data_IF_854787577332
#
_entry.id   IF_854787577332
#
_cell.length_a   1.000
_cell.length_b   1.000
_cell.length_c   1.000
_cell.angle_alpha   90.00
_cell.angle_beta   90.00
_cell.angle_gamma   90.00
#
_symmetry.space_group_name_H-M   'P 1'
#
loop_
_entity.id
_entity.type
_entity.pdbx_description
1 polymer ?
#
# COMPACT_ATOMS: atom_id res chain seq x y z
N UNK A 1 15.86 13.41 1.36
CA UNK A 1 16.19 12.13 2.05
C UNK A 1 15.09 11.36 2.35
N UNK A 2 15.04 10.14 1.44
CA UNK A 2 13.87 9.03 1.58
C UNK A 2 13.56 8.42 3.04
N UNK A 3 12.66 8.60 3.29
CA UNK A 3 11.94 8.12 4.84
C UNK A 3 11.98 6.23 4.71
N UNK A 4 12.57 5.84 5.96
CA UNK A 4 12.67 4.47 5.38
C UNK A 4 11.18 4.00 6.34
N UNK A 5 10.61 2.87 5.62
CA UNK A 5 8.97 2.59 6.51
C UNK A 5 9.30 2.31 8.00
N UNK A 6 10.28 2.57 8.44
CA UNK A 6 9.99 1.98 10.30
C UNK A 6 10.27 3.60 10.31
N UNK A 7 10.44 4.53 9.74
CA UNK A 7 10.36 6.03 9.96
C UNK A 7 8.83 6.57 9.88
N UNK A 8 8.35 5.94 8.51
CA UNK A 8 6.59 6.28 8.46
C UNK A 8 6.15 5.66 9.27
N UNK A 9 6.01 4.63 9.98
CA UNK A 9 5.40 4.12 10.99
C UNK A 9 5.29 5.28 12.64
N UNK A 10 6.67 5.57 13.17
CA UNK A 10 6.69 5.83 13.61
C UNK A 10 6.25 7.07 13.65
N UNK A 11 6.45 8.24 12.45
CA UNK A 11 5.94 9.10 12.20
C UNK A 11 4.42 9.24 12.10
N UNK A 12 3.54 8.46 11.74
CA UNK A 12 2.19 8.38 11.41
C UNK A 12 1.62 7.69 12.59
N UNK A 13 2.37 6.73 12.89
CA UNK A 13 2.25 6.17 14.31
C UNK A 13 0.61 5.17 14.48
N UNK A 14 -0.71 5.96 14.87
CA UNK A 14 -1.46 5.06 15.01
C UNK A 14 -2.55 5.15 13.17
N UNK A 15 -2.22 6.10 12.73
CA UNK A 15 -2.71 6.25 11.44
C UNK A 15 -2.21 5.58 10.38
N UNK A 16 -0.84 4.85 10.26
CA UNK A 16 -0.15 4.47 9.80
C UNK A 16 -0.75 3.07 9.01
N UNK A 17 -1.55 2.05 9.38
CA UNK A 17 -2.24 1.24 8.83
C UNK A 17 -3.34 1.52 8.17
N UNK A 18 -4.37 2.64 8.19
CA UNK A 18 -5.22 3.52 7.14
C UNK A 18 -4.39 3.93 6.11
N UNK A 19 -3.14 4.61 6.15
CA UNK A 19 -2.32 5.29 4.93
C UNK A 19 -1.71 4.15 4.39
N UNK A 20 -1.73 2.66 4.94
CA UNK A 20 -1.13 1.66 4.05
C UNK A 20 -2.43 1.50 3.35
N UNK A 21 -3.40 0.86 3.90
CA UNK A 21 -4.70 0.65 3.14
C UNK A 21 -5.53 1.63 2.10
N UNK A 22 -4.77 3.18 2.26
CA UNK A 22 -4.99 3.98 1.19
C UNK A 22 -3.78 3.66 0.17
N UNK A 23 -3.26 4.05 0.19
CA UNK A 23 -1.74 3.45 -0.45
C UNK A 23 -2.58 1.93 -1.50
N UNK A 24 -1.89 0.69 -0.73
CA UNK A 24 -2.66 -0.78 -1.73
C UNK A 24 -4.03 -0.33 -2.09
N UNK A 25 -5.04 0.77 -1.71
CA UNK A 25 -6.56 0.69 -2.74
C UNK A 25 -6.39 2.21 -3.74
N UNK A 26 -5.51 2.28 -3.98
CA UNK A 26 -4.66 3.19 -5.12
C UNK A 26 -5.56 4.52 -4.79
N UNK A 27 -6.10 4.78 -3.50
CA UNK A 27 -6.60 6.15 -3.69
C UNK A 27 -5.84 7.21 -3.89
N UNK A 28 -6.01 8.52 -4.13
CA UNK A 28 -4.95 9.76 -4.27
C UNK A 28 -5.36 10.25 -2.67
N UNK A 29 -3.55 10.26 -2.66
CA UNK A 29 -3.10 11.12 -1.27
C UNK A 29 -2.37 12.20 -1.25
N UNK A 30 -3.07 12.90 -0.78
CA UNK A 30 -2.70 14.58 -0.78
C UNK A 30 -1.26 14.61 0.19
N UNK A 31 -0.55 15.15 0.60
CA UNK A 31 0.91 14.87 1.22
C UNK A 31 1.07 16.27 1.71
N UNK A 32 0.32 17.60 2.61
CA UNK A 32 0.58 18.48 3.07
C UNK A 32 0.88 19.39 3.82
N UNK A 33 1.92 19.94 3.84
CA UNK A 33 2.71 20.68 4.70
C UNK A 33 3.67 22.07 4.52
N UNK A 34 4.01 22.75 5.59
CA UNK A 34 5.13 23.99 4.61
C UNK A 34 6.52 23.86 4.62
N UNK A 35 6.63 22.90 5.20
CA UNK A 35 8.57 22.75 4.02
C UNK A 35 8.58 21.67 2.72
N UNK A 36 9.08 22.15 1.80
CA UNK A 36 8.60 22.03 0.49
C UNK A 36 9.24 20.51 0.47
N UNK A 37 11.05 20.12 0.95
CA UNK A 37 11.61 19.20 0.86
C UNK A 37 11.40 18.39 1.18
N UNK A 38 10.47 18.35 3.06
CA UNK A 38 9.91 18.04 4.05
C UNK A 38 8.76 16.92 2.89
N UNK A 39 7.85 17.87 2.57
CA UNK A 39 6.69 17.07 1.38
C UNK A 39 7.11 16.47 0.69
N UNK A 40 8.11 16.85 0.27
CA UNK A 40 8.43 15.86 -1.50
C UNK A 40 9.47 14.78 -1.21
N UNK A 41 10.16 14.61 -0.30
CA UNK A 41 10.58 13.51 0.53
C UNK A 41 9.70 12.36 1.38
N UNK A 42 8.91 13.05 1.75
CA UNK A 42 7.27 11.70 2.67
C UNK A 42 6.83 11.24 1.37
N UNK A 43 6.35 12.43 0.35
CA UNK A 43 5.73 12.15 -0.84
C UNK A 43 6.30 10.83 -1.89
N UNK A 44 7.58 10.82 -2.17
CA UNK A 44 8.14 10.31 -2.38
C UNK A 44 8.31 8.90 -2.10
N UNK A 45 8.42 8.48 -0.45
CA UNK A 45 8.47 7.57 0.69
C UNK A 45 7.53 6.51 0.92
N UNK A 46 6.36 7.42 0.60
CA UNK A 46 4.78 7.00 0.33
C UNK A 46 4.62 5.69 -1.36
N UNK A 47 5.76 6.14 -1.55
CA UNK A 47 5.34 5.24 -2.86
C UNK A 47 6.11 3.60 -2.75
N UNK A 48 6.90 4.22 -1.91
CA UNK A 48 7.76 2.84 -1.20
C UNK A 48 7.01 1.69 -0.65
N UNK A 49 5.48 2.23 -0.34
CA UNK A 49 4.13 1.14 0.37
C UNK A 49 4.01 0.16 -0.64
N UNK A 50 4.21 0.38 -1.70
CA UNK A 50 3.23 -0.62 -3.00
C UNK A 50 4.70 -0.99 -3.88
N UNK A 51 5.49 -1.99 -2.98
CA UNK A 51 6.43 -2.27 -3.62
C UNK A 51 6.40 -2.94 -5.18
N UNK A 52 5.55 -3.85 -5.33
CA UNK A 52 4.15 -4.68 -6.30
C UNK A 52 4.25 -3.84 -7.51
N UNK A 53 3.95 -2.59 -7.33
CA UNK A 53 3.66 -1.43 -8.31
C UNK A 53 4.70 -0.75 -9.22
N UNK A 54 4.93 -0.20 -10.12
CA UNK A 54 5.63 0.42 -10.77
C UNK A 54 5.56 1.93 -10.82
N UNK A 55 6.50 2.34 -9.91
CA UNK A 55 6.71 4.27 -9.79
C UNK A 55 6.87 4.57 -11.24
N UNK A 56 5.64 5.77 -11.21
CA UNK A 56 6.11 6.62 -12.37
C UNK A 56 6.18 8.09 -11.28
N UNK A 57 7.02 8.99 -11.90
CA UNK A 57 7.24 10.31 -11.54
C UNK A 57 6.66 11.43 -12.33
N UNK A 58 5.32 12.03 -12.30
CA UNK A 58 5.13 13.45 -13.19
C UNK A 58 6.16 14.57 -13.21
N UNK A 59 6.02 14.85 -14.63
CA UNK A 59 6.90 15.86 -15.02
C UNK A 59 8.48 15.06 -15.03
N UNK A 60 8.53 13.84 -15.53
CA UNK A 60 10.14 13.17 -15.05
C UNK A 60 9.78 11.39 -16.63
N UNK A 61 8.95 11.12 -16.19
CA UNK A 61 8.42 9.93 -16.60
C UNK A 61 7.27 10.25 -17.78
N UNK A 62 6.57 11.05 -17.31
CA UNK A 62 5.00 11.61 -18.00
C UNK A 62 4.86 12.80 -18.22
N UNK A 63 4.38 13.37 -19.13
CA UNK A 63 3.72 14.96 -19.47
C UNK A 63 2.25 15.20 -19.57
N UNK A 64 1.58 14.46 -20.22
CA UNK A 64 0.39 14.40 -20.08
C UNK A 64 -0.75 13.84 -19.76
N UNK A 65 -2.03 13.49 -19.73
CA UNK A 65 -2.85 12.72 -19.42
C UNK A 65 -3.33 11.27 -20.36
N UNK A 66 -3.00 11.69 -21.45
CA UNK A 66 -3.26 10.47 -22.09
C UNK A 66 -1.82 9.75 -22.44
N UNK A 67 -0.62 9.90 -22.13
CA UNK A 67 0.51 8.98 -21.46
C UNK A 67 0.07 7.81 -20.35
N UNK A 68 -0.92 8.76 -19.54
CA UNK A 68 -0.63 7.82 -18.31
C UNK A 68 -1.91 6.84 -18.69
N UNK A 69 -3.32 7.13 -19.05
CA UNK A 69 -4.42 6.71 -19.65
C UNK A 69 -3.89 5.68 -20.26
N UNK A 70 -3.08 5.34 -20.98
CA UNK A 70 -2.59 4.26 -21.93
C UNK A 70 -1.78 3.48 -21.18
N UNK A 71 -1.23 3.72 -20.07
CA UNK A 71 -0.78 2.87 -19.38
C UNK A 71 -1.89 2.00 -18.74
N UNK A 72 -2.58 2.39 -18.34
CA UNK A 72 -4.25 2.26 -17.56
C UNK A 72 -4.90 1.15 -18.23
N UNK A 73 -4.63 1.64 -19.34
CA UNK A 73 -5.45 0.63 -20.25
C UNK A 73 -4.97 -0.66 -20.95
N UNK A 74 -3.43 -0.54 -20.43
CA UNK A 74 -2.33 -1.33 -20.63
C UNK A 74 -2.82 -2.24 -19.44
N UNK A 75 -2.59 -2.07 -18.19
CA UNK A 75 -3.05 -2.43 -16.92
C UNK A 75 -4.59 -3.45 -16.98
N UNK A 76 -5.27 -2.57 -17.38
CA UNK A 76 -6.58 -3.14 -17.40
C UNK A 76 -7.13 -4.53 -18.44
N UNK A 77 -6.26 -4.67 -19.55
CA UNK A 77 -6.17 -6.19 -20.38
C UNK A 77 -4.81 -7.19 -19.88
N UNK A 78 -4.25 -6.96 -19.03
CA UNK A 78 -2.89 -7.72 -18.59
C UNK A 78 -2.79 -7.87 -17.67
N UNK A 79 -3.15 -8.98 -16.77
CA UNK A 79 -3.46 -9.19 -15.24
C UNK A 79 -1.71 -9.39 -15.05
N UNK A 80 -0.49 -9.76 -15.77
CA UNK A 80 0.89 -9.77 -15.34
C UNK A 80 1.35 -8.59 -15.43
N UNK A 81 0.44 -7.26 -16.07
CA UNK A 81 1.59 -6.33 -15.16
C UNK A 81 1.53 -5.31 -14.56
N UNK A 82 2.49 -5.05 -13.86
CA UNK A 82 2.80 -4.53 -12.58
C UNK A 82 1.85 -2.87 -12.83
N UNK A 83 0.77 -2.93 -11.71
CA UNK A 83 -0.01 -1.52 -11.77
C UNK A 83 0.90 -0.44 -11.37
N UNK A 84 0.40 0.51 -11.79
CA UNK A 84 1.12 1.86 -11.58
C UNK A 84 0.85 2.70 -10.18
N UNK A 85 1.69 3.56 -9.58
CA UNK A 85 1.87 4.62 -8.45
C UNK A 85 2.15 5.82 -9.28
N UNK A 86 2.09 6.78 -9.07
CA UNK A 86 2.07 8.08 -9.39
C UNK A 86 2.77 8.95 -8.40
N UNK A 87 3.79 9.45 -8.41
CA UNK A 87 4.61 10.26 -7.91
C UNK A 87 4.31 11.83 -8.24
N UNK A 88 3.66 12.68 -7.63
CA UNK A 88 3.54 14.18 -8.41
C UNK A 88 4.30 15.07 -7.15
N UNK A 89 5.54 15.75 -7.27
CA UNK A 89 5.97 16.41 -6.44
C UNK A 89 5.77 17.73 -6.46
N UNK A 90 5.75 18.76 -4.98
CA UNK A 90 5.39 19.87 -5.24
C UNK A 90 5.76 21.28 -5.99
N UNK A 91 7.03 21.02 -6.68
CA UNK A 91 7.20 22.08 -7.54
C UNK A 91 6.23 21.69 -9.04
N UNK A 92 5.95 20.50 -9.03
CA UNK A 92 4.91 20.12 -10.54
C UNK A 92 3.52 20.24 -10.41
N UNK A 93 2.95 20.47 -8.82
CA UNK A 93 1.65 21.07 -8.42
C UNK A 93 0.69 21.31 -9.58
N UNK A 94 1.27 23.12 -9.56
CA UNK A 94 0.26 23.58 -11.03
C UNK A 94 0.29 22.52 -12.21
N UNK A 95 1.27 22.31 -12.91
CA UNK A 95 1.28 21.62 -14.30
C UNK A 95 0.33 20.42 -14.37
N UNK A 96 0.32 19.25 -13.00
CA UNK A 96 -0.23 18.15 -12.50
C UNK A 96 -1.68 18.87 -12.55
N UNK A 97 -2.15 19.73 -12.31
CA UNK A 97 -3.64 20.48 -11.63
C UNK A 97 -3.96 20.76 -13.31
N UNK A 98 -3.37 21.53 -14.13
CA UNK A 98 -3.44 22.03 -15.34
C UNK A 98 -3.47 21.35 -16.41
N UNK A 99 -3.04 19.88 -16.11
CA UNK A 99 -2.99 18.79 -17.39
C UNK A 99 -3.94 17.06 -16.76
N UNK A 100 -4.26 16.90 -15.69
CA UNK A 100 -4.70 15.94 -15.26
C UNK A 100 -5.56 16.06 -14.55
N UNK A 101 -6.88 15.49 -15.08
CA UNK A 101 -8.28 15.36 -14.40
C UNK A 101 -8.01 14.17 -13.41
N UNK A 102 -7.77 12.87 -14.19
CA UNK A 102 -7.83 11.44 -13.13
C UNK A 102 -6.66 11.64 -12.10
N UNK A 103 -6.85 11.41 -10.80
CA UNK A 103 -5.44 11.27 -9.87
C UNK A 103 -5.75 9.73 -9.06
N UNK A 104 -6.38 8.67 -9.61
CA UNK A 104 -6.49 7.14 -9.07
C UNK A 104 -4.81 7.02 -9.02
N UNK A 105 -4.75 6.27 -7.90
CA UNK A 105 -3.26 5.83 -7.22
C UNK A 105 -2.03 6.94 -7.58
N UNK A 106 -2.71 8.09 -7.17
CA UNK A 106 -1.34 9.37 -7.00
C UNK A 106 -1.32 9.73 -5.54
N UNK A 107 -0.38 10.21 -5.40
CA UNK A 107 0.86 10.52 -4.25
C UNK A 107 1.28 11.96 -5.13
N UNK A 108 0.31 13.33 -4.20
CA UNK A 108 0.53 14.74 -4.48
C UNK A 108 1.00 15.61 -3.57
N UNK A 109 2.50 15.79 -3.77
CA UNK A 109 2.78 16.98 -2.90
C UNK A 109 2.36 18.43 -2.98
N UNK A 110 1.93 18.97 -1.56
CA UNK A 110 0.89 20.52 -1.41
C UNK A 110 2.02 20.94 -0.62
N UNK A 111 2.57 22.20 -1.04
CA UNK A 111 3.48 22.94 -0.42
C UNK A 111 2.58 23.91 0.19
N UNK A 112 2.00 24.14 1.50
CA UNK A 112 1.32 24.99 1.95
C UNK A 112 2.28 26.32 1.91
N UNK A 113 1.30 27.38 2.44
CA UNK A 113 1.87 28.48 2.59
C UNK A 113 3.35 28.93 1.50
N UNK A 114 3.30 28.05 0.55
CA UNK A 114 4.59 28.31 -0.51
C UNK A 114 4.07 28.98 -1.97
N UNK A 115 4.78 29.33 -2.39
CA UNK A 115 4.14 29.78 -4.39
C UNK A 115 5.03 28.99 -5.20
N UNK A 116 3.91 28.07 -5.68
CA UNK A 116 4.65 27.15 -6.84
C UNK A 116 4.15 27.94 -8.45
N UNK A 117 5.21 28.10 -8.97
CA UNK A 117 4.59 28.27 -10.61
C UNK A 117 3.87 29.72 -10.31
N UNK A 118 4.00 30.39 -9.68
CA UNK A 118 3.06 31.88 -9.59
C UNK A 118 1.98 31.65 -8.83
N UNK A 119 1.34 30.68 -8.19
CA UNK A 119 0.52 30.33 -7.58
C UNK A 119 0.28 29.62 -5.83
N UNK A 120 -0.08 30.70 -4.78
CA UNK A 120 0.10 30.71 -3.55
C UNK A 120 -0.55 29.59 -3.21
N UNK A 121 -0.03 28.46 -2.67
CA UNK A 121 -0.44 27.26 -2.01
C UNK A 121 -0.89 27.53 -0.59
N UNK A 122 -2.56 27.68 -0.58
CA UNK A 122 -2.77 27.71 0.55
C UNK A 122 -4.20 26.77 1.15
N UNK A 123 -4.49 26.61 2.53
CA UNK A 123 -5.95 25.94 2.62
C UNK A 123 -7.15 25.68 1.73
N UNK A 124 -7.07 27.17 1.07
CA UNK A 124 -8.11 27.14 -0.35
C UNK A 124 -7.96 26.07 -1.33
N UNK A 125 -6.83 26.24 -1.69
CA UNK A 125 -5.99 25.68 -2.99
C UNK A 125 -6.14 23.92 -2.80
N UNK A 126 -5.99 23.70 -1.09
CA UNK A 126 -5.97 22.49 -1.05
C UNK A 126 -7.14 21.67 -0.72
N UNK A 127 -8.28 22.99 -0.73
CA UNK A 127 -9.99 22.37 -0.84
C UNK A 127 -10.27 22.15 -2.46
N UNK A 128 -9.80 22.89 -2.67
CA UNK A 128 -9.82 23.35 -4.37
C UNK A 128 -9.48 21.89 -4.71
N UNK A 129 -8.11 21.23 -4.66
CA UNK A 129 -7.36 20.54 -5.36
C UNK A 129 -8.55 18.91 -4.83
N UNK A 130 -9.10 19.23 -3.33
CA UNK A 130 -9.52 17.80 -2.95
C UNK A 130 -11.41 17.28 -3.32
N UNK A 131 -11.74 18.85 -3.76
CA UNK A 131 -13.08 18.56 -4.46
C UNK A 131 -12.82 17.42 -5.42
N UNK A 132 -11.56 18.70 -6.74
CA UNK A 132 -11.09 18.14 -7.81
C UNK A 132 -11.51 16.88 -7.87
N UNK A 133 -10.26 16.16 -6.84
CA UNK A 133 -10.28 14.67 -6.81
C UNK A 133 -11.48 13.78 -6.86
N UNK A 134 -12.70 14.15 -5.69
CA UNK A 134 -13.80 13.85 -5.13
C UNK A 134 -14.29 13.84 -6.50
N UNK A 135 -14.48 14.65 -7.40
CA UNK A 135 -15.21 14.67 -8.85
C UNK A 135 -14.93 13.64 -9.44
N UNK A 136 -13.81 12.72 -9.27
CA UNK A 136 -13.50 11.46 -10.07
C UNK A 136 -13.11 10.20 -9.98
N UNK A 137 -12.91 10.46 -7.99
CA UNK A 137 -12.58 9.04 -7.27
C UNK A 137 -13.52 9.32 -5.92
N UNK A 138 -13.62 7.80 -5.07
CA UNK A 138 -14.74 8.18 -4.48
C UNK A 138 -14.48 9.21 -2.81
N UNK A 139 -12.82 8.81 -3.01
CA UNK A 139 -12.23 9.17 -1.43
C UNK A 139 -11.11 9.41 -1.78
N UNK A 140 -10.41 10.36 -0.66
CA UNK A 140 -9.19 11.05 -0.82
C UNK A 140 -8.30 10.89 0.32
N UNK A 141 -6.81 10.85 0.33
CA UNK A 141 -6.73 10.28 1.85
C UNK A 141 -5.79 12.14 1.93
N UNK A 142 -5.66 12.19 3.18
CA UNK A 142 -4.64 13.81 2.86
C UNK A 142 -3.76 13.18 4.51
N UNK A 143 -2.17 13.44 4.26
CA UNK A 143 -1.59 13.54 5.30
C UNK A 143 -0.80 14.84 5.22
N UNK A 144 -1.33 14.81 6.40
CA UNK A 144 -0.58 16.51 7.39
C UNK A 144 0.24 16.56 8.17
N UNK A 145 1.51 17.06 7.15
CA UNK A 145 2.87 17.53 8.22
C UNK A 145 3.20 18.62 9.02
N UNK A 146 2.82 18.36 10.24
CA UNK A 146 2.03 19.44 11.32
C UNK A 146 3.94 19.70 11.85
N UNK A 147 4.49 18.91 12.41
CA UNK A 147 6.05 19.09 12.25
C UNK A 147 6.81 17.98 11.78
N UNK A 148 8.07 17.89 11.49
CA UNK A 148 9.25 17.05 10.95
C UNK A 148 9.23 15.75 11.68
N UNK A 149 8.44 15.81 13.26
CA UNK A 149 8.43 14.58 13.67
C UNK A 149 6.62 13.76 14.16
N UNK A 150 6.03 14.91 13.56
CA UNK A 150 4.58 14.19 13.45
C UNK A 150 3.73 14.78 12.42
N UNK A 151 3.42 13.46 12.05
CA UNK A 151 2.37 13.73 11.25
C UNK A 151 1.07 12.71 10.74
N UNK A 152 0.18 13.55 10.73
CA UNK A 152 -1.30 12.56 10.69
C UNK A 152 -2.00 12.27 9.37
N UNK A 153 -2.60 11.22 9.46
CA UNK A 153 -3.44 11.17 8.45
C UNK A 153 -4.68 10.58 8.32
N UNK A 154 -5.77 11.08 7.59
CA UNK A 154 -6.95 11.07 7.35
C UNK A 154 -7.51 10.71 6.14
N UNK A 155 -8.78 10.12 5.81
CA UNK A 155 -9.34 10.38 4.92
C UNK A 155 -10.53 11.26 5.10
N UNK A 156 -10.84 11.44 3.55
CA UNK A 156 -12.01 13.02 3.67
C UNK A 156 -13.24 11.95 4.17
N UNK A 157 -13.50 11.15 3.28
CA UNK A 157 -14.82 10.45 4.11
C UNK A 157 -14.45 8.98 4.94
N UNK A 158 -15.35 8.73 5.67
CA UNK A 158 -15.07 8.05 7.26
C UNK A 158 -15.28 6.70 6.37
N UNK A 159 -13.66 5.54 6.61
CA UNK A 159 -13.54 4.37 5.83
C UNK A 159 -14.02 3.75 7.16
N UNK A 160 -14.56 2.66 7.00
CA UNK A 160 -14.92 1.63 7.95
C UNK A 160 -14.42 0.10 7.54
N UNK A 161 -12.92 0.36 7.33
CA UNK A 161 -12.06 -0.83 7.34
C UNK A 161 -11.95 -1.28 8.98
N UNK A 162 -12.04 -2.60 8.86
CA UNK A 162 -10.94 -3.56 10.40
C UNK A 162 -9.61 -3.16 10.34
N UNK A 163 -9.05 -2.97 9.11
CA UNK A 163 -7.60 -2.66 8.91
C UNK A 163 -6.31 -3.79 9.59
N UNK A 164 -7.66 -4.73 9.51
CA UNK A 164 -6.74 -6.10 10.07
C UNK A 164 -4.96 -6.60 9.33
N UNK A 165 -5.85 -6.62 8.24
CA UNK A 165 -4.43 -6.74 7.26
C UNK A 165 -2.94 -6.07 7.25
N UNK A 166 -3.28 -4.71 7.31
CA UNK A 166 -2.24 -3.66 7.43
C UNK A 166 -1.70 -3.71 8.80
N UNK A 167 -2.54 -3.93 10.09
CA UNK A 167 -1.86 -3.93 11.55
C UNK A 167 -1.44 -5.24 12.16
N UNK A 168 -1.87 -6.49 11.01
CA UNK A 168 -0.71 -7.66 11.14
C UNK A 168 0.59 -7.54 9.99
N UNK A 169 0.41 -6.82 9.23
CA UNK A 169 1.53 -6.50 8.57
C UNK A 169 2.69 -5.77 9.50
N UNK A 170 2.21 -4.66 10.19
CA UNK A 170 3.08 -3.78 10.78
C UNK A 170 3.61 -4.51 11.96
N UNK A 171 2.65 -5.30 12.93
CA UNK A 171 2.97 -6.29 13.89
C UNK A 171 4.14 -7.12 13.66
N UNK A 172 3.59 -7.68 12.01
CA UNK A 172 4.88 -8.80 11.88
C UNK A 172 6.58 -8.09 11.63
N UNK A 173 6.24 -6.73 10.87
CA UNK A 173 7.55 -5.78 10.65
C UNK A 173 8.05 -6.18 12.38
N UNK A 174 7.57 -5.46 13.20
CA UNK A 174 7.99 -4.86 14.84
C UNK A 174 8.12 -6.44 15.00
N UNK A 175 7.96 -7.00 15.05
CA UNK A 175 8.46 -8.44 15.49
C UNK A 175 9.73 -9.37 15.04
N UNK A 176 9.45 -9.14 13.54
CA UNK A 176 11.06 -9.99 12.75
C UNK A 176 11.70 -9.54 13.06
N UNK A 177 11.88 -7.82 13.02
CA UNK A 177 13.00 -7.13 12.85
C UNK A 177 13.53 -7.38 14.36
N UNK A 178 12.90 -7.50 15.68
CA UNK A 178 13.12 -7.36 16.77
C UNK A 178 14.40 -8.83 17.10
N UNK A 179 13.55 -10.05 17.05
CA UNK A 179 13.63 -11.52 16.92
C UNK A 179 15.43 -11.42 15.87
N UNK A 180 15.23 -10.98 14.68
CA UNK A 180 16.09 -11.16 13.92
C UNK A 180 17.80 -10.08 14.17
N UNK A 181 17.47 -8.90 14.94
CA UNK A 181 18.81 -8.22 14.82
C UNK A 181 19.19 -8.54 16.43
N UNK A 182 18.29 -9.12 17.64
CA UNK A 182 18.44 -9.86 18.64
C UNK A 182 18.99 -11.41 18.08
N UNK A 183 19.25 -11.78 17.54
CA UNK A 183 19.58 -13.16 16.46
C UNK A 183 21.23 -12.82 16.26
N UNK A 184 21.29 -12.01 15.56
CA UNK A 184 22.57 -11.15 14.71
C UNK A 184 23.06 -10.99 15.80
N UNK A 185 22.64 -9.74 16.94
CA UNK A 185 23.78 -9.06 18.41
C UNK A 185 24.23 -10.35 18.87
N UNK A 186 23.51 -11.55 19.21
CA UNK A 186 24.15 -12.62 19.84
C UNK A 186 24.96 -13.60 18.83
N UNK A 187 24.90 -13.52 17.73
CA UNK A 187 25.99 -14.51 16.92
C UNK A 187 27.02 -13.62 16.94
N UNK A 188 27.44 -11.89 16.68
CA UNK A 188 28.41 -11.59 16.85
C UNK A 188 28.84 -10.59 18.25
N UNK A 189 28.37 -11.01 19.05
CA UNK A 189 28.57 -11.12 20.42
C UNK A 189 29.45 -12.58 20.85
N UNK A 190 29.05 -13.33 20.37
CA UNK A 190 29.40 -15.01 20.41
C UNK A 190 31.33 -15.09 19.61
N UNK A 191 30.89 -14.65 18.54
CA UNK A 191 31.88 -14.45 17.43
C UNK A 191 33.27 -12.95 18.33
N UNK A 192 32.64 -12.29 18.92
CA UNK A 192 33.89 -11.29 19.86
C UNK A 192 34.25 -12.23 21.02
N UNK A 193 34.20 -12.74 21.60
CA UNK A 193 34.14 -13.01 22.93
C UNK A 193 35.86 -13.89 22.68
N UNK A 194 36.56 -13.39 23.77
CA UNK A 194 38.02 -13.77 23.65
C UNK A 194 38.62 -13.24 22.55
N UNK A 195 38.16 -12.10 22.16
CA UNK A 195 39.34 -11.02 21.16
C UNK A 195 39.55 -10.08 22.26
N UNK A 196 40.83 -9.31 22.88
CA UNK A 196 41.06 -8.16 23.52
C UNK A 196 40.40 -6.83 22.43
N UNK A 197 39.22 -6.87 22.42
CA UNK A 197 39.16 -5.56 21.22
C UNK A 197 38.35 -4.77 22.74
N UNK A 198 38.65 -3.38 22.41
CA UNK A 198 38.01 -2.23 23.15
C UNK A 198 37.03 -2.06 23.35
N UNK A 199 36.03 -1.64 24.35
CA UNK A 199 34.48 -1.59 24.83
C UNK A 199 33.58 -0.66 23.03
N UNK A 200 34.50 0.20 22.66
CA UNK A 200 34.22 0.91 21.97
C UNK A 200 34.29 0.65 20.13
N UNK A 201 34.93 -0.38 20.16
CA UNK A 201 34.69 -1.47 19.31
C UNK A 201 34.17 -2.16 18.77
N UNK A 202 33.62 -3.12 19.97
CA UNK A 202 32.72 -3.69 20.21
C UNK A 202 31.05 -3.23 20.03
N UNK A 203 31.01 -2.13 20.50
CA UNK A 203 29.68 -1.13 20.43
C UNK A 203 29.54 -0.63 18.92
N UNK A 204 30.42 -0.34 18.21
CA UNK A 204 30.57 0.30 16.38
C UNK A 204 29.84 -1.13 15.91
N UNK A 205 30.82 -2.31 16.36
CA UNK A 205 30.18 -3.59 15.55
C UNK A 205 28.46 -3.82 15.60
N UNK A 206 27.84 -3.85 16.91
CA UNK A 206 27.17 -4.15 17.54
C UNK A 206 25.98 -3.07 16.88
N UNK A 207 25.75 -2.06 16.22
CA UNK A 207 25.25 -0.63 15.64
C UNK A 207 24.86 -0.78 14.56
N UNK A 208 23.79 -1.78 14.77
CA UNK A 208 23.24 -2.46 13.59
C UNK A 208 21.99 -1.81 12.38
N UNK A 209 22.18 -0.35 12.94
CA UNK A 209 21.17 0.57 12.72
C UNK A 209 20.90 0.51 10.62
N UNK A 210 21.74 0.07 9.80
CA UNK A 210 22.12 -0.11 8.49
C UNK A 210 20.83 -1.48 8.24
N UNK A 211 21.37 -2.69 8.51
CA UNK A 211 21.13 -4.03 8.59
C UNK A 211 19.35 -3.84 9.19
N UNK A 212 19.07 -3.09 10.34
CA UNK A 212 17.86 -2.73 10.75
C UNK A 212 16.80 -2.17 9.86
N UNK A 213 17.35 -1.01 9.35
CA UNK A 213 16.60 -0.67 7.91
C UNK A 213 16.18 -1.38 6.95
N UNK A 214 17.31 -2.16 6.65
CA UNK A 214 17.46 -2.85 5.34
C UNK A 214 16.29 -4.04 5.40
N UNK A 215 16.43 -4.69 6.96
CA UNK A 215 15.34 -5.98 7.63
C UNK A 215 14.12 -5.54 7.34
N UNK A 216 13.68 -4.36 7.90
CA UNK A 216 12.27 -3.87 8.15
C UNK A 216 11.92 -3.71 6.12
N UNK A 217 12.61 -2.94 5.12
CA UNK A 217 12.19 -3.09 4.01
C UNK A 217 11.74 -4.38 3.37
N UNK A 218 12.62 -5.42 3.68
CA UNK A 218 12.66 -6.71 3.45
C UNK A 218 11.70 -7.61 3.52
N UNK A 219 11.23 -7.17 5.17
CA UNK A 219 9.68 -7.96 5.81
C UNK A 219 8.85 -7.18 5.31
N UNK A 220 9.13 -5.87 5.42
CA UNK A 220 7.45 -5.05 4.69
C UNK A 220 7.41 -5.93 2.78
N UNK A 221 8.17 -6.16 1.81
CA UNK A 221 8.44 -6.40 0.73
C UNK A 221 7.68 -7.54 0.60
N UNK A 222 8.14 -8.69 1.59
CA UNK A 222 7.68 -10.04 2.05
C UNK A 222 6.36 -10.32 1.78
N UNK A 223 5.73 -9.77 2.75
CA UNK A 223 4.80 -9.14 3.42
C UNK A 223 3.49 -8.69 2.21
N UNK A 224 4.17 -7.84 1.87
CA UNK A 224 3.01 -7.35 0.69
C UNK A 224 3.21 -7.92 -0.32
N UNK A 225 4.20 -9.03 -0.97
CA UNK A 225 4.24 -9.19 -2.40
C UNK A 225 3.42 -10.92 -1.80
N UNK A 226 3.33 -11.52 -0.74
CA UNK A 226 2.74 -12.32 -0.49
C UNK A 226 0.92 -12.35 -0.34
N UNK A 227 0.53 -11.21 -0.15
CA UNK A 227 -0.85 -10.60 -0.30
C UNK A 227 -0.99 -10.58 -1.27
N UNK A 228 -0.49 -9.58 -2.19
CA UNK A 228 -0.44 -9.52 -3.11
C UNK A 228 -0.92 -11.04 -4.23
N UNK A 229 0.27 -11.98 -3.96
CA UNK A 229 -0.17 -13.13 -4.76
C UNK A 229 -1.26 -14.07 -4.34
N UNK A 230 -1.53 -13.94 -2.56
CA UNK A 230 -2.67 -14.38 -2.29
C UNK A 230 -3.75 -13.71 -3.38
N UNK A 231 -3.83 -12.72 -3.31
CA UNK A 231 -4.66 -11.94 -4.12
C UNK A 231 -5.11 -12.67 -5.60
N UNK A 232 -3.59 -12.39 -6.45
CA UNK A 232 -3.47 -12.94 -7.57
C UNK A 232 -4.32 -14.52 -7.72
N UNK A 233 -4.17 -15.67 -6.66
CA UNK A 233 -4.43 -16.35 -6.99
C UNK A 233 -6.02 -16.69 -6.80
N UNK A 234 -6.61 -15.81 -5.52
CA UNK A 234 -8.41 -15.76 -5.64
C UNK A 234 -8.43 -14.97 -7.13
N UNK A 235 -8.08 -14.13 -7.61
CA UNK A 235 -8.46 -13.76 -9.11
C UNK A 235 -8.88 -14.77 -10.11
N UNK A 236 -7.62 -15.93 -10.07
CA UNK A 236 -7.71 -17.06 -10.85
C UNK A 236 -8.58 -18.19 -10.46
N UNK A 237 -8.78 -18.20 -9.34
CA UNK A 237 -10.01 -19.30 -8.81
C UNK A 237 -11.24 -18.29 -8.82
N UNK A 238 -11.58 -17.57 -8.73
CA UNK A 238 -13.23 -16.76 -8.84
C UNK A 238 -13.42 -16.52 -10.28
N UNK A 239 -12.28 -15.74 -11.12
CA UNK A 239 -12.61 -16.38 -12.08
C UNK A 239 -13.09 -17.65 -12.69
N UNK A 240 -12.52 -18.57 -12.66
CA UNK A 240 -12.98 -19.75 -12.89
C UNK A 240 -14.26 -20.46 -12.60
N UNK A 241 -15.03 -19.72 -11.22
CA UNK A 241 -16.15 -20.07 -10.98
C UNK A 241 -16.75 -19.20 -11.51
N UNK A 242 -16.82 -17.94 -11.74
CA UNK A 242 -17.54 -17.18 -12.50
C UNK A 242 -17.82 -17.81 -14.06
N UNK A 243 -16.90 -17.86 -14.96
CA UNK A 243 -17.35 -19.10 -16.11
C UNK A 243 -17.98 -20.07 -15.97
N UNK A 244 -17.50 -21.41 -14.74
CA UNK A 244 -18.33 -22.07 -14.16
C UNK A 244 -20.12 -21.74 -14.12
N UNK A 245 -20.49 -21.12 -13.53
CA UNK A 245 -21.46 -20.22 -13.49
C UNK A 245 -21.96 -19.76 -14.69
N UNK A 246 -21.59 -18.98 -15.73
CA UNK A 246 -21.75 -18.69 -16.53
C UNK A 246 -22.32 -19.91 -17.58
N UNK A 247 -21.61 -21.24 -17.72
CA UNK A 247 -22.12 -22.25 -18.54
C UNK A 247 -22.97 -23.09 -17.80
N UNK A 248 -23.48 -22.59 -16.60
CA UNK A 248 -25.06 -23.41 -15.93
C UNK A 248 -24.36 -23.95 -14.59
N UNK A 249 -23.52 -23.93 -13.75
CA UNK A 249 -22.83 -24.68 -13.07
C UNK A 249 -23.73 -23.82 -11.77
N UNK A 250 -24.07 -23.99 -10.56
CA UNK A 250 -24.23 -23.64 -9.35
C UNK A 250 -23.14 -23.62 -8.10
N UNK A 251 -21.85 -23.53 -8.97
CA UNK A 251 -20.97 -23.70 -7.81
C UNK A 251 -20.79 -22.09 -7.10
N UNK A 252 -20.19 -22.06 -5.87
CA UNK A 252 -20.13 -20.84 -5.08
C UNK A 252 -18.88 -21.40 -4.03
N UNK A 253 -18.16 -20.13 -4.01
CA UNK A 253 -17.21 -20.56 -2.86
C UNK A 253 -17.34 -19.87 -1.55
N UNK A 254 -17.19 -20.70 -0.32
CA UNK A 254 -16.97 -19.86 0.96
C UNK A 254 -15.51 -18.99 1.14
N UNK A 255 -16.02 -18.09 2.27
CA UNK A 255 -14.98 -17.38 2.66
C UNK A 255 -13.50 -18.34 3.13
N UNK A 256 -13.98 -19.33 4.03
CA UNK A 256 -13.15 -20.28 4.49
C UNK A 256 -11.93 -21.00 3.51
N UNK A 257 -12.78 -21.19 2.83
CA UNK A 257 -12.14 -22.20 1.65
C UNK A 257 -11.34 -21.62 0.72
N UNK A 258 -11.66 -20.18 -0.09
CA UNK A 258 -11.13 -19.00 -0.44
C UNK A 258 -10.02 -19.03 0.48
N UNK A 259 -10.09 -18.37 1.68
CA UNK A 259 -8.48 -18.29 2.41
C UNK A 259 -7.71 -19.30 2.41
N UNK A 260 -8.57 -20.48 2.63
CA UNK A 260 -7.19 -21.79 2.79
C UNK A 260 -6.52 -21.51 1.29
N UNK A 261 -7.57 -22.44 0.33
CA UNK A 261 -6.83 -22.30 -1.17
C UNK A 261 -5.66 -21.52 -1.61
N UNK A 262 -6.00 -19.61 -0.98
CA UNK A 262 -4.93 -18.59 -1.33
C UNK A 262 -4.05 -18.98 -0.89
N UNK A 263 -3.75 -19.64 0.97
CA UNK A 263 -3.29 -19.70 1.90
C UNK A 263 -2.76 -18.48 2.45
N UNK A 264 -3.73 -17.51 2.49
CA UNK A 264 -4.25 -16.72 3.53
C UNK A 264 -4.84 -16.65 4.50
N UNK A 265 -4.28 -15.94 5.52
CA UNK A 265 -5.12 -16.61 6.92
C UNK A 265 -5.30 -14.94 7.45
N UNK A 266 -5.25 -13.93 7.00
CA UNK A 266 -6.06 -12.72 7.12
C UNK A 266 -6.62 -11.62 6.71
N UNK A 267 -7.16 -11.14 7.71
CA UNK A 267 -8.54 -9.66 6.65
C UNK A 267 -9.91 -10.53 6.55
N UNK A 268 -10.62 -9.39 6.09
CA UNK A 268 -12.40 -9.45 6.05
C UNK A 268 -11.78 -10.37 4.20
N UNK A 269 -12.98 -10.96 3.68
CA UNK A 269 -12.77 -11.01 2.28
C UNK A 269 -13.30 -9.78 1.52
N UNK A 270 -13.85 -8.96 2.26
CA UNK A 270 -13.95 -7.33 1.80
C UNK A 270 -12.64 -6.84 1.66
N UNK A 271 -11.95 -7.19 2.23
CA UNK A 271 -10.59 -6.12 2.10
C UNK A 271 -10.20 -6.82 1.30
N UNK A 272 -10.09 -8.57 0.28
CA UNK A 272 -9.20 -9.10 -0.35
C UNK A 272 -10.38 -8.52 -1.80
N UNK A 273 -11.40 -8.50 -1.61
CA UNK A 273 -11.88 -7.64 -3.20
C UNK A 273 -11.58 -6.55 -3.64
N UNK A 274 -11.95 -5.57 -2.30
CA UNK A 274 -11.37 -3.99 -2.27
C UNK A 274 -9.88 -4.20 -3.25
N UNK A 275 -8.79 -4.87 -2.71
CA UNK A 275 -7.49 -5.37 -2.91
C UNK A 275 -7.34 -6.12 -4.91
N UNK A 276 -8.43 -6.58 -4.81
CA UNK A 276 -8.87 -7.05 -6.31
C UNK A 276 -8.94 -6.08 -7.19
N UNK A 277 -10.24 -5.15 -6.82
CA UNK A 277 -11.12 -3.89 -7.50
C UNK A 277 -9.88 -3.30 -7.90
N UNK A 278 -8.67 -2.70 -6.49
CA UNK A 278 -7.93 -1.70 -7.16
C UNK A 278 -6.30 -2.04 -8.08
N UNK A 279 -6.30 -3.34 -7.85
CA UNK A 279 -5.41 -4.04 -8.76
C UNK A 279 -5.82 -4.36 -10.57
N UNK A 280 -7.15 -5.74 -10.46
CA UNK A 280 -7.36 -6.00 -11.56
C UNK A 280 -8.70 -5.36 -11.64
N UNK A 281 -9.35 -4.38 -11.79
CA UNK A 281 -10.42 -4.10 -11.78
C UNK A 281 -11.80 -4.66 -12.02
N UNK A 282 -11.73 -5.48 -11.05
CA UNK A 282 -12.81 -6.73 -11.04
C UNK A 282 -13.42 -6.90 -9.75
N UNK A 283 -14.39 -7.14 -9.65
CA UNK A 283 -15.39 -7.51 -8.46
C UNK A 283 -16.23 -9.15 -8.27
N UNK A 284 -15.60 -10.00 -7.79
CA UNK A 284 -15.56 -10.99 -7.36
C UNK A 284 -16.82 -11.51 -6.05
N UNK A 285 -17.29 -10.45 -5.58
CA UNK A 285 -18.43 -10.13 -4.55
C UNK A 285 -19.51 -11.23 -4.75
N UNK A 286 -19.84 -11.39 -6.27
CA UNK A 286 -21.20 -12.19 -6.63
C UNK A 286 -20.56 -13.82 -6.14
N UNK A 287 -18.86 -14.18 -6.31
CA UNK A 287 -18.30 -15.62 -6.77
C UNK A 287 -18.60 -16.21 -5.19
N UNK A 288 -18.19 -15.30 -4.17
CA UNK A 288 -18.49 -15.71 -2.17
C UNK A 288 -19.65 -16.07 -1.87
N UNK A 289 -19.86 -17.07 -0.84
CA UNK A 289 -21.04 -16.75 0.03
C UNK A 289 -20.60 -16.32 1.32
N UNK A 290 -21.40 -15.78 1.73
CA UNK A 290 -21.47 -15.33 3.14
C UNK A 290 -22.14 -16.34 4.19
N UNK A 291 -21.79 -17.31 4.98
CA UNK A 291 -22.09 -18.29 5.67
C UNK A 291 -22.17 -19.11 5.75
N UNK A 292 -22.26 -19.78 6.92
CA UNK A 292 -21.91 -21.21 7.21
C UNK A 292 -22.60 -22.84 6.72
N UNK A 293 -23.97 -22.16 6.07
CA UNK A 293 -25.16 -22.68 5.55
C UNK A 293 -24.38 -23.04 3.95
N UNK A 294 -23.43 -22.70 3.46
CA UNK A 294 -23.23 -22.75 2.10
C UNK A 294 -22.04 -23.87 1.81
N UNK A 295 -21.48 -24.15 3.31
CA UNK A 295 -20.03 -24.81 3.07
C UNK A 295 -20.38 -26.43 3.51
N UNK A 296 -21.37 -26.67 3.66
CA UNK A 296 -22.05 -28.45 3.95
C UNK A 296 -22.00 -28.58 2.42
N UNK A 297 -22.69 -28.17 1.84
CA UNK A 297 -22.67 -28.74 0.08
C UNK A 297 -21.45 -28.76 -0.44
N UNK A 298 -20.53 -27.74 -0.47
CA UNK A 298 -19.43 -27.63 -1.15
C UNK A 298 -18.64 -28.58 -0.25
N UNK A 299 -18.22 -28.94 0.91
CA UNK A 299 -17.74 -30.07 1.59
C UNK A 299 -18.29 -31.14 1.49
N UNK A 300 -19.74 -31.34 1.33
CA UNK A 300 -20.33 -33.27 0.97
C UNK A 300 -19.40 -33.29 -0.50
N UNK A 301 -19.77 -32.12 -1.32
CA UNK A 301 -19.36 -32.47 -3.07
C UNK A 301 -17.83 -32.95 -2.92
N UNK A 302 -16.86 -32.02 -2.20
CA UNK A 302 -15.32 -32.36 -2.16
C UNK A 302 -15.45 -33.64 -1.61
N UNK A 303 -15.81 -34.45 -0.68
CA UNK A 303 -15.55 -35.89 -0.19
C UNK A 303 -15.54 -36.60 -1.33
N UNK A 304 -16.91 -36.47 -2.56
CA UNK A 304 -17.66 -37.47 -3.77
C UNK A 304 -16.85 -37.32 -4.73
N UNK A 305 -15.79 -36.48 -5.12
CA UNK A 305 -15.10 -36.64 -5.94
C UNK A 305 -15.69 -37.05 -7.44
N UNK A 306 -16.52 -36.22 -8.30
CA UNK A 306 -16.59 -36.21 -9.64
C UNK A 306 -15.50 -36.08 -10.49
#
# INVERSE_FOLDING_TARGET
MTYSIMRLIELVENDFPLLLNAVMSRLPILVAGNDVELVDDVTESLSMLAPHRHKLVFWRDFTSENEILSVWEEEKHDYEVSRTIVCGLSSNLRLALDRITRFAGWILGIPLGNTVLGVDVDDGLLQTVINRILQTSQNCGILRIDTPSSMNFSLIETHHSSLDIEKRIVTKILTRKKQSLERIRRLLMKSLRGLEVSNHVVNAILKLDNESEKLTQDVFDEEISNYVHAARRAVTLLSRIRLARELGASTFLTERNLFEAIGWDSGELSDLIQLIHAEWHEDFSDCVKAGALSGLGAWVDSMWGT
#
